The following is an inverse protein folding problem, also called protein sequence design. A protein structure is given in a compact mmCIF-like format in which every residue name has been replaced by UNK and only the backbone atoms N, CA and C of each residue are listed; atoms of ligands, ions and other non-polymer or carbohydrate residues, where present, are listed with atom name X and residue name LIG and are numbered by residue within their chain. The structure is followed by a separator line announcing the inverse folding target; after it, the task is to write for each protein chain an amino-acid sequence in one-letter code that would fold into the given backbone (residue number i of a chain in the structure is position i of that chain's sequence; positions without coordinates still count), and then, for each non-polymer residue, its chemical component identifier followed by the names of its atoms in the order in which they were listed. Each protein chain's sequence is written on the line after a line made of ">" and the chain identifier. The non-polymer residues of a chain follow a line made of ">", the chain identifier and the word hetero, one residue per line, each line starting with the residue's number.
data_IF_609371507598
#
_entry.id   IF_609371507598
#
_cell.length_a   1.000
_cell.length_b   1.000
_cell.length_c   1.000
_cell.angle_alpha   90.00
_cell.angle_beta   90.00
_cell.angle_gamma   90.00
#
_symmetry.space_group_name_H-M   'P 1'
#
loop_
_entity.id
_entity.type
_entity.pdbx_description
1 polymer ?
#
# COMPACT_ATOMS: atom_id res chain seq x y z
N UNK A 1 2.61 17.59 24.73
CA UNK A 1 2.65 18.74 23.85
C UNK A 1 3.66 17.79 22.59
N UNK A 2 3.34 17.30 21.79
CA UNK A 2 4.15 16.41 20.47
C UNK A 2 5.03 18.07 19.92
N UNK A 3 6.15 17.93 19.64
CA UNK A 3 6.63 19.20 19.37
C UNK A 3 6.58 19.16 17.57
N UNK A 4 6.11 20.33 17.14
CA UNK A 4 5.59 20.93 15.66
C UNK A 4 6.50 19.95 14.86
N UNK A 5 6.68 19.13 13.97
CA UNK A 5 7.56 18.52 13.19
C UNK A 5 8.37 19.81 12.12
N UNK A 6 9.45 19.34 12.06
CA UNK A 6 10.45 20.43 11.51
C UNK A 6 10.05 20.05 10.18
N UNK A 7 10.00 18.91 9.72
CA UNK A 7 9.34 18.68 8.44
C UNK A 7 7.83 17.32 8.41
N UNK A 8 7.13 18.03 7.62
CA UNK A 8 5.88 16.87 7.33
C UNK A 8 6.66 16.15 5.85
N UNK A 9 6.17 14.49 6.37
CA UNK A 9 6.45 13.39 5.42
C UNK A 9 4.62 13.08 5.00
N UNK A 10 4.77 13.45 3.46
CA UNK A 10 3.49 12.15 2.95
C UNK A 10 3.93 11.68 2.05
N UNK A 11 2.34 10.38 2.57
CA UNK A 11 2.49 9.10 1.68
C UNK A 11 1.16 8.93 1.14
N UNK A 12 1.03 8.82 0.12
CA UNK A 12 -0.08 8.05 -0.62
C UNK A 12 0.05 6.44 -0.94
N UNK A 13 -1.18 6.24 -0.50
CA UNK A 13 -2.11 4.73 -0.51
C UNK A 13 -2.95 4.74 -1.37
N UNK A 14 -3.07 4.48 -2.62
CA UNK A 14 -3.83 3.85 -3.82
C UNK A 14 -4.94 2.76 -3.63
N UNK A 15 -5.91 2.68 -3.92
CA UNK A 15 -6.60 1.26 -3.99
C UNK A 15 -7.97 0.93 -3.96
N UNK A 16 -8.54 0.19 -4.76
CA UNK A 16 -9.88 -0.33 -4.20
C UNK A 16 -10.13 -0.68 -3.03
N UNK A 17 -11.92 -0.58 -2.74
CA UNK A 17 -12.58 -0.63 -1.45
C UNK A 17 -12.01 -2.17 -1.09
N UNK A 18 -11.64 -2.80 -0.23
CA UNK A 18 -11.48 -4.04 -0.08
C UNK A 18 -10.14 -4.47 -0.12
N UNK A 19 -9.15 -3.57 -0.50
CA UNK A 19 -7.72 -4.34 -1.08
C UNK A 19 -6.70 -4.48 -0.04
N UNK A 20 -6.94 -4.14 1.44
CA UNK A 20 -6.24 -4.65 1.98
C UNK A 20 -5.82 -2.83 2.44
N UNK A 21 -6.18 -1.74 2.02
CA UNK A 21 -6.02 -0.68 2.82
C UNK A 21 -5.62 -0.52 4.20
N UNK A 22 -6.41 -0.84 4.90
CA UNK A 22 -6.97 -0.77 7.08
C UNK A 22 -5.74 -1.70 7.05
N UNK A 23 -5.88 -3.00 6.55
CA UNK A 23 -4.57 -3.71 7.37
C UNK A 23 -3.26 -3.34 7.12
N UNK A 24 -2.91 -2.53 5.84
CA UNK A 24 -1.59 -2.25 5.32
C UNK A 24 -1.26 -0.90 6.19
N UNK A 25 -2.54 -0.03 6.37
CA UNK A 25 -2.49 1.48 7.32
C UNK A 25 -2.14 0.96 8.74
N UNK A 26 -2.74 -0.16 9.02
CA UNK A 26 -2.26 -0.53 10.85
C UNK A 26 -0.70 -1.15 10.68
N UNK A 27 -0.48 -1.74 10.33
CA UNK A 27 1.09 -2.29 9.68
C UNK A 27 2.14 -1.21 9.57
N UNK A 28 1.45 0.15 8.68
CA UNK A 28 2.73 0.83 9.00
C UNK A 28 2.13 1.55 9.75
N UNK A 29 1.17 2.03 10.47
CA UNK A 29 1.12 2.54 12.17
C UNK A 29 1.99 1.92 13.13
N UNK A 30 1.88 0.36 12.81
CA UNK A 30 2.71 -0.36 14.24
C UNK A 30 4.33 -0.30 13.87
N UNK A 31 5.23 0.25 12.46
CA UNK A 31 6.20 0.37 12.54
C UNK A 31 6.40 2.12 12.77
N UNK A 32 5.56 2.90 12.90
CA UNK A 32 5.48 4.34 13.15
C UNK A 32 5.57 4.77 14.61
N UNK A 33 4.75 3.80 14.84
CA UNK A 33 3.79 4.20 16.33
C UNK A 33 2.33 5.15 16.22
N UNK A 34 1.29 5.06 16.77
CA UNK A 34 -0.09 5.68 16.68
C UNK A 34 0.33 7.27 16.55
N UNK A 35 1.16 7.46 17.79
CA UNK A 35 1.21 9.64 17.82
C UNK A 35 1.59 9.77 16.86
N UNK A 36 2.57 9.15 16.06
CA UNK A 36 3.15 9.58 15.12
C UNK A 36 2.48 9.93 13.21
N UNK A 37 1.62 8.74 13.48
CA UNK A 37 1.07 8.94 11.81
C UNK A 37 -0.22 9.80 11.87
N UNK A 38 -0.98 10.51 11.02
CA UNK A 38 -2.21 10.75 10.82
C UNK A 38 -2.61 10.27 9.45
N UNK A 39 -3.52 9.43 9.54
CA UNK A 39 -4.60 8.68 8.23
C UNK A 39 -5.25 9.68 7.81
N UNK A 40 -5.79 9.93 7.02
CA UNK A 40 -6.53 10.79 6.07
C UNK A 40 -7.77 10.15 4.53
N UNK A 41 -8.88 9.55 5.16
CA UNK A 41 -9.55 9.21 4.01
C UNK A 41 -10.02 9.81 2.84
N UNK A 42 -9.32 9.54 1.45
CA UNK A 42 -10.04 10.45 0.51
C UNK A 42 -11.09 10.65 -0.02
N UNK A 43 -12.01 10.12 0.86
CA UNK A 43 -13.52 9.81 0.18
C UNK A 43 -13.84 11.27 1.53
N UNK A 44 -13.26 11.51 2.56
CA UNK A 44 -13.56 13.16 2.86
C UNK A 44 -13.86 14.20 1.70
N UNK A 45 -13.21 14.20 0.78
CA UNK A 45 -12.89 15.01 -0.38
C UNK A 45 -13.81 14.51 -1.36
N UNK A 46 -15.12 13.90 -1.17
CA UNK A 46 -16.23 13.56 -1.96
C UNK A 46 -16.85 15.45 -2.53
N UNK A 47 -17.17 15.36 -3.86
CA UNK A 47 -18.29 16.66 -3.78
C UNK A 47 -19.51 16.22 -4.04
N UNK A 48 -19.92 15.18 -4.51
CA UNK A 48 -21.12 14.25 -3.82
C UNK A 48 -21.49 13.61 -3.13
N UNK A 49 -22.52 13.39 -2.38
CA UNK A 49 -23.00 12.49 -1.43
C UNK A 49 -23.42 11.54 -2.22
N UNK A 50 -24.05 10.43 -1.06
CA UNK A 50 -24.10 9.08 -2.03
C UNK A 50 -25.37 9.49 -2.61
N UNK A 51 -26.63 10.02 -2.28
CA UNK A 51 -27.84 10.02 -2.94
C UNK A 51 -27.51 10.99 -4.12
N UNK A 52 -27.12 12.00 -4.28
CA UNK A 52 -26.03 12.92 -5.10
C UNK A 52 -25.79 11.95 -6.35
N UNK A 53 -24.65 10.84 -5.53
CA UNK A 53 -23.97 10.14 -6.80
C UNK A 53 -25.23 8.94 -7.81
N UNK A 54 -25.98 8.52 -7.22
CA UNK A 54 -27.60 7.89 -7.50
C UNK A 54 -28.50 8.39 -8.20
N UNK A 55 -28.31 9.63 -8.11
CA UNK A 55 -29.15 10.62 -8.87
C UNK A 55 -28.92 10.90 -10.30
N UNK A 56 -27.23 11.37 -10.24
CA UNK A 56 -26.65 11.36 -11.18
C UNK A 56 -25.85 10.52 -12.32
N UNK A 57 -26.26 9.08 -11.25
CA UNK A 57 -25.39 8.01 -11.89
C UNK A 57 -23.49 7.75 -11.91
N UNK A 58 -23.01 9.15 -11.15
CA UNK A 58 -21.80 8.88 -11.40
C UNK A 58 -21.28 8.04 -9.93
N UNK A 59 -20.44 7.29 -10.67
CA UNK A 59 -19.92 6.31 -9.25
C UNK A 59 -18.73 7.31 -8.45
N UNK A 60 -18.05 6.66 -7.07
CA UNK A 60 -17.29 7.45 -6.48
C UNK A 60 -16.15 7.21 -6.81
N UNK A 61 -15.54 6.13 -8.07
CA UNK A 61 -14.35 6.07 -8.68
C UNK A 61 -14.25 7.45 -10.07
N UNK A 62 -15.45 7.94 -10.23
CA UNK A 62 -15.20 9.11 -11.20
C UNK A 62 -14.76 10.30 -10.77
N UNK A 63 -13.94 11.19 -11.46
CA UNK A 63 -13.10 12.08 -10.96
C UNK A 63 -14.02 13.03 -10.54
N UNK A 64 -15.32 13.58 -10.94
CA UNK A 64 -16.31 14.55 -11.22
C UNK A 64 -16.85 14.35 -9.62
N UNK A 65 -17.11 13.23 -8.78
CA UNK A 65 -17.57 12.61 -7.67
C UNK A 65 -16.48 13.53 -6.22
N UNK A 66 -15.28 14.02 -6.92
CA UNK A 66 -13.99 14.23 -5.89
C UNK A 66 -13.66 15.99 -6.00
N UNK A 67 -13.72 16.42 -4.93
CA UNK A 67 -13.21 17.77 -4.99
C UNK A 67 -11.43 17.84 -5.12
N UNK A 68 -10.76 17.49 -5.82
CA UNK A 68 -9.21 17.73 -5.70
C UNK A 68 -8.75 18.95 -5.67
N UNK A 69 -9.53 20.23 -5.93
CA UNK A 69 -9.01 21.33 -5.54
C UNK A 69 -8.72 21.88 -3.69
N UNK A 70 -9.67 21.26 -3.59
CA UNK A 70 -10.19 21.34 -2.14
C UNK A 70 -8.72 20.00 -1.24
N UNK A 71 -8.70 19.20 -1.67
CA UNK A 71 -7.70 17.66 -1.44
C UNK A 71 -6.20 18.11 -1.38
N UNK A 72 -5.85 18.78 -3.18
CA UNK A 72 -4.79 19.74 -3.05
C UNK A 72 -4.25 20.99 -1.93
N UNK A 73 -5.28 22.03 -1.99
CA UNK A 73 -5.16 22.97 -1.20
C UNK A 73 -4.91 22.44 0.45
N UNK A 74 -5.63 21.29 1.22
CA UNK A 74 -5.51 21.24 2.36
C UNK A 74 -4.25 20.03 2.63
N UNK A 75 -4.02 18.97 1.79
CA UNK A 75 -2.85 18.66 1.84
C UNK A 75 -1.46 18.65 1.79
N UNK A 76 -1.42 19.99 1.11
CA UNK A 76 -0.48 21.23 0.94
C UNK A 76 -0.36 21.75 2.20
N UNK A 77 -1.26 22.60 2.95
CA UNK A 77 -1.72 23.27 4.25
C UNK A 77 -1.26 22.17 4.90
N UNK A 78 -0.86 20.97 5.07
CA UNK A 78 -0.89 19.98 6.09
C UNK A 78 0.60 20.06 5.87
N UNK A 79 1.27 19.62 4.90
CA UNK A 79 2.74 19.63 4.11
C UNK A 79 3.68 20.96 5.00
N UNK A 80 2.92 22.16 4.39
CA UNK A 80 3.63 23.44 4.82
C UNK A 80 3.22 23.36 6.60
N UNK A 81 2.99 22.45 7.43
CA UNK A 81 2.37 22.62 9.24
C UNK A 81 1.32 23.30 9.14
N UNK A 82 0.69 23.54 8.62
CA UNK A 82 -0.60 24.00 8.78
C UNK A 82 -2.03 23.43 9.45
N UNK A 83 -2.84 23.50 10.24
CA UNK A 83 -3.81 22.88 10.34
C UNK A 83 -5.21 23.26 9.49
N UNK A 84 -5.85 22.17 8.92
CA UNK A 84 -6.66 22.29 8.29
C UNK A 84 -7.96 22.09 8.94
N UNK A 85 -9.22 22.23 8.38
CA UNK A 85 -10.75 21.86 8.62
C UNK A 85 -11.19 20.89 7.46
N UNK A 86 -10.83 20.11 7.49
CA UNK A 86 -11.20 18.57 6.74
C UNK A 86 -12.51 18.49 6.85
N UNK A 87 -13.77 18.11 5.77
CA UNK A 87 -14.64 17.58 5.41
C UNK A 87 -14.52 16.09 6.15
N UNK A 88 -15.84 15.67 6.47
CA UNK A 88 -16.40 13.92 7.16
C UNK A 88 -17.20 13.81 6.07
N UNK A 89 -17.10 12.31 5.45
CA UNK A 89 -17.53 11.60 4.37
C UNK A 89 -18.02 10.59 5.55
N UNK A 90 -19.56 10.79 5.82
CA UNK A 90 -20.02 9.53 6.74
C UNK A 90 -20.34 8.35 6.20
N UNK A 91 -19.78 7.18 5.87
CA UNK A 91 -20.14 6.19 5.35
C UNK A 91 -21.29 5.10 6.00
N UNK A 92 -22.16 5.53 7.10
CA UNK A 92 -22.99 4.96 7.65
C UNK A 92 -24.33 6.13 7.18
N UNK A 93 -24.32 7.11 7.11
CA UNK A 93 -25.18 7.90 6.63
C UNK A 93 -25.24 8.25 5.00
N UNK A 94 -24.17 8.05 4.43
CA UNK A 94 -23.57 8.90 3.51
C UNK A 94 -23.55 10.18 2.71
N UNK A 95 -23.58 11.03 3.97
CA UNK A 95 -23.90 12.48 3.79
C UNK A 95 -22.02 12.87 3.99
N UNK A 96 -22.03 14.12 3.43
CA UNK A 96 -20.91 15.00 3.96
C UNK A 96 -20.79 15.82 5.65
N UNK A 97 -20.35 15.59 6.30
CA UNK A 97 -21.18 15.83 7.71
C UNK A 97 -19.72 17.24 8.44
N UNK A 98 -19.89 17.86 9.02
CA UNK A 98 -19.67 19.28 9.32
C UNK A 98 -18.00 18.88 9.17
N UNK A 99 -17.00 19.64 9.07
CA UNK A 99 -15.57 19.62 8.96
C UNK A 99 -15.11 19.34 10.76
N UNK A 100 -13.94 18.72 10.79
CA UNK A 100 -13.23 18.44 11.53
C UNK A 100 -11.65 18.76 11.42
N UNK A 101 -11.24 19.55 12.64
CA UNK A 101 -9.95 20.40 12.79
C UNK A 101 -8.57 19.10 12.86
N UNK A 102 -7.91 19.32 11.77
CA UNK A 102 -6.73 18.45 11.36
C UNK A 102 -5.29 19.30 11.67
N UNK A 103 -4.87 18.66 12.43
CA UNK A 103 -3.56 19.00 12.74
C UNK A 103 -1.73 18.47 12.07
N UNK A 104 -1.13 19.73 11.86
CA UNK A 104 0.18 18.70 11.18
C UNK A 104 0.98 17.75 12.43
N UNK A 105 0.92 16.53 11.28
CA UNK A 105 1.73 15.27 12.09
C UNK A 105 3.32 15.01 11.45
N UNK A 106 4.09 14.03 11.91
CA UNK A 106 5.44 13.94 11.21
C UNK A 106 5.31 13.09 9.77
N UNK A 107 4.06 12.31 9.98
CA UNK A 107 3.61 11.46 9.01
C UNK A 107 2.04 11.40 8.59
N UNK A 108 1.60 12.36 7.20
CA UNK A 108 0.87 12.13 7.04
C UNK A 108 0.31 11.20 5.37
N UNK A 109 -0.28 10.09 6.19
CA UNK A 109 -0.61 9.08 5.52
C UNK A 109 -2.40 9.58 4.57
N UNK A 110 -2.31 9.26 3.40
CA UNK A 110 -3.58 10.00 2.40
C UNK A 110 -3.82 8.80 2.01
N UNK A 111 -4.78 7.93 2.24
CA UNK A 111 -5.31 6.57 1.44
C UNK A 111 -6.87 6.86 0.88
N UNK A 112 -6.80 5.73 0.01
CA UNK A 112 -8.42 5.70 -1.06
C UNK A 112 -8.32 5.50 -2.27
N UNK A 113 -8.92 5.74 -3.18
CA UNK A 113 -9.67 5.75 -4.65
C UNK A 113 -8.31 6.44 -5.80
N UNK A 114 -8.17 8.14 -5.01
CA UNK A 114 -6.89 8.82 -6.07
C UNK A 114 -6.51 9.35 -5.47
N UNK A 115 -5.29 9.16 -4.99
CA UNK A 115 -4.30 9.65 -4.18
C UNK A 115 -3.03 9.86 -4.79
N UNK A 116 -3.07 9.21 -6.24
CA UNK A 116 -1.86 9.93 -7.58
C UNK A 116 -2.77 10.00 -8.16
N UNK A 117 -3.84 10.63 -8.63
CA UNK A 117 -4.50 11.20 -9.80
C UNK A 117 -4.10 12.21 -10.25
N UNK A 118 -4.54 13.28 -9.39
CA UNK A 118 -4.63 14.58 -9.50
C UNK A 118 -2.77 15.22 -9.34
N UNK A 119 -1.97 15.57 -10.71
CA UNK A 119 -0.74 16.08 -10.73
C UNK A 119 -0.43 17.00 -9.24
N UNK A 120 -0.49 17.69 -9.33
CA UNK A 120 -0.62 18.60 -7.81
C UNK A 120 -0.26 17.85 -6.67
N UNK A 121 -1.55 16.52 -6.63
CA UNK A 121 -1.31 16.33 -5.42
C UNK A 121 -0.02 15.78 -5.34
N UNK A 122 0.05 14.58 -6.46
CA UNK A 122 1.57 13.80 -6.93
C UNK A 122 2.47 14.72 -6.01
N UNK A 123 2.74 15.31 -6.86
CA UNK A 123 3.69 16.08 -6.74
C UNK A 123 4.20 16.67 -5.00
N UNK A 124 3.15 16.64 -4.11
CA UNK A 124 3.39 16.59 -2.46
C UNK A 124 3.76 15.19 -1.84
N UNK A 125 3.59 14.11 -2.26
CA UNK A 125 4.06 12.89 -2.03
C UNK A 125 5.75 12.80 -1.70
N UNK A 126 6.17 11.98 -0.55
CA UNK A 126 7.42 11.39 -0.46
C UNK A 126 7.58 10.46 -0.85
N UNK A 127 6.08 9.67 -0.92
CA UNK A 127 6.42 7.86 -1.10
C UNK A 127 4.90 7.46 -1.71
N UNK A 128 4.81 6.75 -2.35
CA UNK A 128 3.63 6.45 -3.18
C UNK A 128 3.86 5.12 -3.55
N UNK A 129 2.22 3.82 -2.73
CA UNK A 129 2.24 3.18 -2.75
C UNK A 129 0.62 2.45 -3.68
N UNK A 130 0.81 1.48 -4.58
CA UNK A 130 -1.02 0.76 -4.64
C UNK A 130 -0.44 -0.22 -4.47
N UNK A 131 -1.91 -0.59 -4.05
CA UNK A 131 -2.51 -1.94 -3.66
C UNK A 131 -3.22 -2.73 -4.98
N UNK A 132 -2.64 -3.27 -5.60
CA UNK A 132 -3.26 -4.07 -6.75
C UNK A 132 -4.02 -5.24 -6.21
N UNK A 133 -4.98 -5.54 -6.70
CA UNK A 133 -5.56 -7.22 -6.27
C UNK A 133 -5.79 -7.43 -7.86
N UNK A 134 -6.04 -8.31 -8.26
CA UNK A 134 -6.17 -9.36 -9.53
C UNK A 134 -8.13 -9.73 -8.86
N UNK A 135 -8.72 -9.45 -10.37
CA UNK A 135 -10.04 -9.82 -10.03
C UNK A 135 -10.71 -11.09 -10.02
N UNK A 136 -9.60 -12.05 -9.88
CA UNK A 136 -10.14 -13.04 -9.55
C UNK A 136 -10.23 -13.31 -7.90
N UNK A 137 -8.81 -13.00 -7.14
CA UNK A 137 -8.75 -12.72 -5.59
C UNK A 137 -9.60 -11.68 -5.30
N UNK A 138 -10.25 -10.38 -5.88
CA UNK A 138 -11.23 -9.60 -5.80
C UNK A 138 -12.71 -10.40 -5.25
N UNK A 139 -12.73 -11.24 -6.18
CA UNK A 139 -14.11 -11.54 -6.51
C UNK A 139 -14.40 -13.34 -5.08
N UNK A 140 -13.16 -13.70 -4.88
CA UNK A 140 -13.25 -14.91 -4.48
C UNK A 140 -13.32 -14.13 -3.06
N UNK A 141 -12.43 -13.18 -2.50
CA UNK A 141 -12.78 -12.51 -1.12
C UNK A 141 -13.92 -12.07 -1.25
N UNK A 142 -14.59 -11.68 -1.86
CA UNK A 142 -15.95 -10.74 -1.87
C UNK A 142 -17.15 -11.73 -1.64
N UNK A 143 -17.12 -12.96 -2.48
CA UNK A 143 -18.02 -13.71 -2.15
C UNK A 143 -17.84 -14.71 -0.83
N UNK A 144 -16.48 -14.71 -0.39
CA UNK A 144 -16.32 -15.65 0.70
C UNK A 144 -17.13 -14.15 1.69
N UNK A 145 -16.60 -13.45 1.68
CA UNK A 145 -17.30 -12.27 2.85
C UNK A 145 -18.94 -12.27 2.97
N UNK A 146 -19.49 -12.15 1.69
CA UNK A 146 -20.38 -11.60 1.34
C UNK A 146 -21.89 -13.09 1.68
N UNK A 147 -20.95 -14.11 1.08
CA UNK A 147 -21.92 -15.37 1.59
C UNK A 147 -21.90 -15.55 2.96
N UNK A 148 -21.10 -15.44 3.99
CA UNK A 148 -20.85 -16.02 4.92
C UNK A 148 -21.97 -14.51 5.90
N UNK A 149 -22.17 -13.24 5.48
CA UNK A 149 -23.10 -12.74 6.25
C UNK A 149 -24.12 -12.02 5.90
N UNK A 150 -25.13 -12.32 4.31
CA UNK A 150 -25.65 -12.20 3.45
C UNK A 150 -26.72 -12.49 2.51
N UNK A 151 -26.22 -13.40 2.30
CA UNK A 151 -27.24 -14.41 1.26
C UNK A 151 -27.48 -13.67 0.11
N UNK A 152 -26.10 -12.98 -0.69
CA UNK A 152 -26.06 -12.56 -1.63
C UNK A 152 -25.61 -13.57 -2.68
N UNK A 153 -26.59 -13.38 -4.14
CA UNK A 153 -26.11 -15.04 -5.12
C UNK A 153 -24.58 -14.39 -5.69
N UNK A 154 -23.93 -15.41 -6.06
CA UNK A 154 -22.68 -15.07 -6.69
C UNK A 154 -23.03 -13.89 -7.98
N UNK A 155 -23.86 -14.38 -8.65
CA UNK A 155 -24.33 -13.33 -9.94
C UNK A 155 -24.29 -11.57 -9.73
N UNK A 156 -24.76 -11.63 -8.13
CA UNK A 156 -24.81 -10.37 -7.82
C UNK A 156 -23.47 -9.24 -7.52
N UNK A 157 -22.75 -10.41 -7.09
CA UNK A 157 -20.95 -9.79 -6.75
C UNK A 157 -20.43 -9.53 -8.25
N UNK A 158 -20.46 -9.93 -9.05
CA UNK A 158 -20.16 -10.34 -10.26
C UNK A 158 -20.54 -9.40 -11.31
N UNK A 159 -21.58 -8.67 -11.24
CA UNK A 159 -22.43 -8.11 -11.94
C UNK A 159 -21.79 -6.60 -11.07
N UNK A 160 -21.67 -6.28 -9.92
CA UNK A 160 -21.20 -5.23 -8.89
C UNK A 160 -19.68 -4.90 -9.41
N UNK A 161 -18.88 -5.50 -9.66
CA UNK A 161 -17.45 -5.60 -10.05
C UNK A 161 -17.66 -5.07 -11.96
N UNK A 162 -18.77 -5.86 -12.17
CA UNK A 162 -18.53 -5.67 -14.20
C UNK A 162 -18.93 -4.27 -14.05
N UNK A 163 -20.04 -3.37 -13.22
CA UNK A 163 -20.45 -2.46 -13.65
C UNK A 163 -19.38 -1.27 -12.96
N UNK A 164 -18.39 -1.48 -11.87
CA UNK A 164 -17.43 -0.28 -11.97
C UNK A 164 -16.30 -0.84 -12.48
N UNK A 165 -16.21 -1.74 -13.50
CA UNK A 165 -14.72 -1.56 -14.09
C UNK A 165 -14.28 -0.75 -15.09
N UNK A 166 -15.69 0.15 -16.12
CA UNK A 166 -15.23 0.89 -16.89
C UNK A 166 -14.49 2.38 -16.33
N UNK A 167 -15.06 2.25 -14.82
CA UNK A 167 -14.58 3.43 -14.15
C UNK A 167 -13.23 3.60 -13.30
N UNK A 168 -13.23 2.18 -12.84
CA UNK A 168 -11.94 1.33 -12.22
C UNK A 168 -10.86 1.72 -13.53
N UNK A 169 -11.15 0.83 -14.77
CA UNK A 169 -9.50 1.02 -15.63
C UNK A 169 -9.04 2.31 -16.29
N UNK A 170 -10.53 3.25 -15.83
CA UNK A 170 -10.16 4.70 -16.60
C UNK A 170 -9.07 5.63 -15.77
N UNK A 171 -9.87 5.49 -14.38
CA UNK A 171 -9.05 6.33 -13.08
C UNK A 171 -8.74 6.33 -11.91
N UNK A 172 -8.52 4.44 -11.74
CA UNK A 172 -8.25 3.80 -10.79
C UNK A 172 -6.95 3.51 -10.98
N UNK A 173 -7.06 2.43 -12.42
CA UNK A 173 -5.54 1.24 -12.35
C UNK A 173 -4.70 1.99 -12.96
N UNK A 174 -4.31 3.00 -13.95
CA UNK A 174 -3.26 4.22 -14.50
C UNK A 174 -3.14 4.37 -13.51
N UNK A 175 -3.30 4.62 -11.90
CA UNK A 175 -2.50 5.75 -11.02
C UNK A 175 -1.33 4.45 -10.56
N UNK A 176 -1.41 3.31 -10.99
CA UNK A 176 -0.16 2.48 -10.71
C UNK A 176 1.05 2.95 -11.35
N UNK A 177 0.92 3.71 -12.09
CA UNK A 177 1.99 4.02 -13.23
C UNK A 177 2.88 4.98 -12.29
N UNK A 178 2.63 5.68 -11.18
CA UNK A 178 2.85 6.80 -10.34
C UNK A 178 3.21 6.57 -9.41
N UNK A 179 3.12 5.11 -8.80
CA UNK A 179 3.51 4.16 -7.71
C UNK A 179 4.82 4.29 -7.53
N UNK A 180 6.11 4.45 -6.51
CA UNK A 180 6.74 3.81 -6.03
C UNK A 180 7.10 2.81 -5.46
N UNK A 181 5.91 2.15 -5.38
CA UNK A 181 6.13 0.52 -4.58
C UNK A 181 4.47 0.22 -5.54
N UNK A 182 3.76 -1.04 -6.20
CA UNK A 182 2.82 -1.73 -6.22
C UNK A 182 2.71 -3.27 -5.34
N UNK A 183 2.04 -3.36 -4.79
CA UNK A 183 1.97 -4.95 -4.03
C UNK A 183 0.98 -4.88 -5.16
N UNK A 184 0.69 -6.08 -5.68
CA UNK A 184 -0.04 -6.70 -6.62
C UNK A 184 -0.13 -8.38 -6.10
N UNK A 185 -1.33 -8.82 -5.66
CA UNK A 185 -1.81 -9.92 -5.08
C UNK A 185 -2.49 -10.61 -6.29
N UNK A 186 -1.83 -12.17 -6.42
CA UNK A 186 -2.95 -12.84 -7.15
C UNK A 186 -3.34 -13.88 -7.30
N UNK A 187 -3.72 -15.03 -7.62
CA UNK A 187 -4.05 -16.20 -7.36
C UNK A 187 -2.21 -16.90 -7.50
N UNK A 188 -2.27 -18.10 -6.75
CA UNK A 188 -1.30 -19.18 -6.41
C UNK A 188 -1.24 -19.71 -7.84
N UNK A 189 0.28 -20.16 -8.04
CA UNK A 189 0.63 -21.10 -9.64
C UNK A 189 1.04 -21.81 -8.88
N UNK A 190 1.14 -22.29 -7.83
CA UNK A 190 1.78 -23.63 -6.93
C UNK A 190 0.22 -24.91 -7.25
N UNK A 191 -0.78 -24.30 -6.84
CA UNK A 191 -2.23 -24.96 -7.16
C UNK A 191 -3.10 -24.97 -7.77
N UNK A 192 -2.93 -26.41 -9.07
CA UNK A 192 -3.57 -25.99 -10.26
C UNK A 192 -5.20 -26.05 -9.30
N UNK A 193 -6.14 -24.89 -10.53
CA UNK A 193 -7.26 -24.94 -10.08
C UNK A 193 -8.22 -24.95 -8.49
N UNK A 194 -6.75 -24.21 -8.01
CA UNK A 194 -6.98 -23.54 -6.65
C UNK A 194 -8.62 -22.63 -6.56
N UNK A 195 -9.23 -23.78 -6.25
CA UNK A 195 -10.83 -22.91 -5.94
C UNK A 195 -11.26 -22.27 -4.61
N UNK A 196 -10.46 -22.32 -4.00
CA UNK A 196 -10.03 -21.52 -2.27
C UNK A 196 -9.61 -20.09 -2.19
N UNK A 197 -8.75 -19.81 -3.18
CA UNK A 197 -7.48 -18.70 -3.25
C UNK A 197 -7.27 -18.05 -2.10
N UNK A 198 -6.88 -19.18 -1.48
CA UNK A 198 -6.35 -19.22 0.16
C UNK A 198 -4.64 -18.88 -0.06
N UNK A 199 -3.96 -19.34 -1.24
CA UNK A 199 -2.62 -19.52 -1.06
C UNK A 199 -2.38 -18.20 -2.45
N UNK A 200 -1.46 -17.45 -2.15
CA UNK A 200 -1.54 -16.22 -3.05
C UNK A 200 -0.80 -16.10 -3.77
N UNK A 201 -0.38 -15.23 -4.18
CA UNK A 201 1.34 -15.04 -5.67
C UNK A 201 1.35 -13.56 -5.24
N UNK A 202 1.99 -13.09 -4.52
CA UNK A 202 1.97 -11.89 -4.29
C UNK A 202 3.30 -11.04 -4.92
N UNK A 203 3.47 -10.33 -5.81
CA UNK A 203 4.33 -9.35 -6.39
C UNK A 203 4.77 -7.65 -5.46
N UNK A 204 5.84 -7.78 -5.37
CA UNK A 204 6.18 -6.04 -4.83
C UNK A 204 7.13 -5.62 -5.82
N UNK A 205 6.37 -4.83 -7.00
CA UNK A 205 6.97 -4.51 -8.15
C UNK A 205 7.53 -2.65 -7.37
N UNK A 206 8.83 -2.78 -7.67
CA UNK A 206 9.32 -1.20 -7.04
C UNK A 206 10.26 -0.72 -8.08
N UNK A 207 9.82 0.73 -8.28
CA UNK A 207 10.60 1.75 -9.26
C UNK A 207 11.57 2.08 -8.84
N UNK A 208 13.02 1.41 -9.98
CA UNK A 208 13.84 1.92 -10.00
C UNK A 208 13.94 3.74 -10.41
N UNK A 209 15.34 4.23 -9.31
CA UNK A 209 15.59 5.34 -10.28
C UNK A 209 14.67 6.59 -9.25
N UNK A 210 14.01 6.11 -8.22
CA UNK A 210 13.51 6.62 -7.07
C UNK A 210 14.63 7.36 -6.34
N UNK A 211 14.40 8.77 -6.04
CA UNK A 211 15.79 9.64 -5.14
C UNK A 211 15.38 9.03 -3.74
N UNK A 212 17.12 8.22 -2.90
CA UNK A 212 16.63 7.86 -1.78
C UNK A 212 15.70 6.71 -1.26
N UNK A 213 15.15 5.89 -2.69
CA UNK A 213 14.37 4.29 -2.51
C UNK A 213 15.64 3.54 -3.05
N UNK A 214 15.97 2.40 -2.26
CA UNK A 214 16.48 1.84 -3.25
C UNK A 214 15.63 0.20 -2.88
N UNK A 215 15.50 -0.52 -3.66
CA UNK A 215 14.91 -1.72 -4.01
C UNK A 215 15.37 -2.33 -2.93
N UNK A 216 14.08 -3.61 -2.32
CA UNK A 216 14.34 -4.79 -2.21
C UNK A 216 14.80 -6.01 -2.88
N UNK A 217 16.17 -7.03 -2.60
CA UNK A 217 16.47 -7.63 -3.78
C UNK A 217 16.59 -8.67 -3.11
N UNK A 218 16.59 -10.26 -3.68
CA UNK A 218 16.91 -11.57 -3.89
C UNK A 218 18.45 -11.97 -4.37
N UNK A 219 19.25 -12.33 -3.55
CA UNK A 219 20.90 -12.41 -3.50
C UNK A 219 21.74 -11.74 -4.75
N UNK A 220 20.99 -11.07 -5.86
CA UNK A 220 22.09 -10.93 -6.79
C UNK A 220 21.17 -9.46 -7.51
N UNK A 221 21.31 -8.16 -7.24
CA UNK A 221 20.75 -6.89 -7.88
C UNK A 221 21.06 -7.24 -9.34
N UNK A 222 19.67 -6.68 -9.82
CA UNK A 222 19.66 -6.79 -11.37
C UNK A 222 19.80 -7.87 -12.00
N UNK A 223 19.85 -9.23 -11.71
CA UNK A 223 19.56 -10.48 -12.09
C UNK A 223 18.18 -11.30 -12.42
N UNK A 224 17.94 -12.28 -12.59
CA UNK A 224 17.02 -13.09 -12.83
C UNK A 224 17.11 -14.38 -11.64
N UNK A 225 16.27 -14.49 -10.61
CA UNK A 225 16.69 -15.46 -9.97
C UNK A 225 14.97 -16.10 -9.58
N UNK A 226 15.02 -17.50 -9.67
CA UNK A 226 13.89 -18.00 -9.11
C UNK A 226 14.35 -19.09 -7.98
N UNK A 227 13.47 -19.18 -6.74
CA UNK A 227 14.48 -19.91 -5.38
C UNK A 227 12.87 -20.59 -4.84
N UNK A 228 13.34 -21.34 -4.16
CA UNK A 228 12.85 -22.45 -3.28
C UNK A 228 13.60 -22.83 -2.20
N UNK A 229 12.57 -21.82 -1.18
CA UNK A 229 13.46 -22.38 0.22
C UNK A 229 13.52 -23.45 0.80
N UNK A 230 12.69 -24.08 0.36
CA UNK A 230 11.84 -25.86 1.02
C UNK A 230 13.06 -26.17 0.78
N UNK A 231 13.95 -27.39 1.25
CA UNK A 231 14.96 -28.13 1.25
C UNK A 231 15.31 -28.95 2.34
N UNK A 232 16.80 -29.03 1.95
CA UNK A 232 17.19 -30.46 3.82
C UNK A 232 16.99 -29.41 4.70
N UNK A 233 17.17 -28.64 4.63
CA UNK A 233 17.66 -27.48 5.36
C UNK A 233 16.30 -26.41 6.51
N UNK A 234 15.19 -26.99 5.43
CA UNK A 234 13.73 -26.08 5.69
C UNK A 234 12.51 -26.80 5.53
N UNK A 235 11.90 -27.49 6.05
CA UNK A 235 11.16 -28.51 5.81
C UNK A 235 9.62 -27.62 5.84
N UNK A 236 8.98 -27.80 4.68
CA UNK A 236 7.70 -27.00 4.20
C UNK A 236 6.38 -28.03 4.22
N UNK A 237 5.16 -27.62 4.21
CA UNK A 237 4.06 -28.27 3.62
C UNK A 237 3.66 -28.14 2.40
N UNK A 238 2.87 -28.95 1.73
CA UNK A 238 2.52 -28.36 0.62
C UNK A 238 1.49 -27.21 0.62
N UNK A 239 1.51 -26.53 -0.77
CA UNK A 239 2.48 -26.66 -1.59
C UNK A 239 3.77 -26.06 -1.35
N UNK A 240 4.48 -25.32 -0.33
CA UNK A 240 5.14 -24.94 -0.08
C UNK A 240 5.66 -23.29 -0.39
N UNK A 241 6.74 -22.93 -0.67
CA UNK A 241 7.14 -21.64 -0.64
C UNK A 241 7.87 -21.55 -2.37
N UNK A 242 7.48 -20.52 -2.92
CA UNK A 242 8.30 -20.61 -4.16
C UNK A 242 8.78 -18.38 -4.29
N UNK A 243 9.81 -17.91 -4.38
CA UNK A 243 10.08 -17.01 -4.54
C UNK A 243 10.74 -16.56 -6.20
N UNK A 244 10.16 -15.26 -6.77
CA UNK A 244 11.16 -14.97 -7.69
C UNK A 244 11.69 -13.55 -7.48
N UNK A 245 12.95 -13.01 -8.38
CA UNK A 245 12.93 -11.67 -7.98
C UNK A 245 13.65 -11.73 -9.76
N UNK A 246 13.74 -10.37 -10.11
CA UNK A 246 14.36 -9.68 -11.24
C UNK A 246 13.74 -8.43 -11.76
N UNK A 247 14.62 -7.78 -12.88
CA UNK A 247 13.94 -6.67 -13.36
C UNK A 247 12.99 -6.60 -14.53
N UNK A 248 12.09 -5.49 -14.29
CA UNK A 248 11.28 -5.66 -15.23
C UNK A 248 11.03 -4.04 -16.11
N UNK A 249 9.83 -4.20 -16.51
CA UNK A 249 9.49 -2.89 -16.90
C UNK A 249 8.10 -2.37 -16.77
N UNK A 250 7.53 -1.80 -16.20
CA UNK A 250 6.12 -1.42 -15.54
C UNK A 250 6.05 0.52 -15.92
N UNK A 251 4.64 0.23 -16.97
CA UNK A 251 4.60 1.66 -17.37
C UNK A 251 5.40 2.41 -17.94
N UNK A 252 6.17 1.97 -18.41
CA UNK A 252 7.40 2.87 -19.41
C UNK A 252 8.26 2.80 -18.05
N UNK A 253 8.18 2.45 -16.96
CA UNK A 253 9.51 2.79 -16.05
C UNK A 253 10.27 1.83 -16.09
N UNK A 254 11.32 1.57 -15.58
CA UNK A 254 12.45 0.47 -14.97
C UNK A 254 11.69 -0.17 -13.66
N UNK A 255 11.35 -1.03 -13.25
CA UNK A 255 11.36 -1.79 -11.82
C UNK A 255 12.11 -2.94 -11.17
N UNK A 256 12.03 -3.24 -10.17
CA UNK A 256 12.73 -4.70 -9.64
C UNK A 256 11.37 -5.28 -9.00
N UNK A 257 10.91 -6.45 -9.37
CA UNK A 257 10.21 -7.38 -9.13
C UNK A 257 10.81 -8.20 -8.03
N UNK A 258 10.34 -8.19 -6.83
CA UNK A 258 9.93 -9.48 -6.12
C UNK A 258 9.11 -9.84 -5.50
N UNK A 259 9.07 -11.73 -5.30
CA UNK A 259 7.46 -12.23 -6.06
C UNK A 259 7.89 -13.08 -4.86
N UNK A 260 6.43 -13.49 -4.05
CA UNK A 260 6.76 -14.60 -3.41
C UNK A 260 5.24 -15.48 -3.64
N UNK A 261 5.23 -16.57 -3.85
CA UNK A 261 4.19 -17.44 -3.78
C UNK A 261 3.93 -18.84 -2.54
N UNK A 262 2.90 -19.18 -2.04
CA UNK A 262 2.96 -20.05 -0.85
C UNK A 262 2.20 -19.48 0.23
N UNK A 263 2.28 -19.95 1.27
CA UNK A 263 2.12 -19.35 2.53
C UNK A 263 3.42 -19.64 3.53
N UNK A 264 3.59 -19.21 4.28
CA UNK A 264 4.41 -19.75 5.84
C UNK A 264 3.33 -20.57 6.63
N UNK A 265 3.75 -21.78 7.01
CA UNK A 265 3.01 -22.49 7.75
C UNK A 265 3.89 -22.32 9.37
N UNK A 266 5.28 -21.89 9.34
CA UNK A 266 6.01 -21.17 11.09
C UNK A 266 6.99 -20.53 11.19
N UNK A 267 6.92 -19.90 11.99
CA UNK A 267 8.11 -18.87 11.84
C UNK A 267 9.38 -19.11 11.39
N UNK A 268 10.27 -20.46 11.15
CA UNK A 268 11.24 -20.99 11.07
C UNK A 268 11.31 -20.42 9.10
N UNK A 269 10.02 -20.30 8.50
CA UNK A 269 10.16 -20.71 6.85
C UNK A 269 10.09 -18.81 7.10
N UNK A 270 9.85 -17.78 7.76
CA UNK A 270 9.75 -16.40 7.70
C UNK A 270 10.80 -16.08 8.03
N UNK A 271 11.76 -16.42 8.91
CA UNK A 271 13.09 -16.09 9.38
C UNK A 271 13.91 -17.03 8.31
N UNK A 272 13.74 -17.50 7.93
CA UNK A 272 14.47 -18.06 6.63
C UNK A 272 14.27 -17.11 5.76
N UNK A 273 12.88 -16.98 5.03
CA UNK A 273 13.35 -16.14 3.63
C UNK A 273 13.89 -14.55 4.34
N UNK A 274 13.54 -14.37 5.40
CA UNK A 274 14.00 -12.99 5.85
C UNK A 274 15.41 -13.02 5.73
N UNK A 275 16.14 -13.76 5.99
CA UNK A 275 18.32 -14.43 6.51
C UNK A 275 18.88 -13.86 4.90
N UNK A 276 17.61 -14.06 3.80
CA UNK A 276 18.48 -14.18 2.20
C UNK A 276 17.58 -13.13 1.30
N UNK A 277 17.02 -12.07 1.86
CA UNK A 277 16.14 -10.87 1.51
C UNK A 277 17.32 -10.22 1.79
N UNK A 278 17.80 -8.79 0.93
CA UNK A 278 18.70 -7.68 1.11
C UNK A 278 18.04 -6.51 0.75
N UNK A 279 18.51 -5.61 1.40
CA UNK A 279 18.35 -3.60 1.55
C UNK A 279 16.76 -4.31 1.71
N UNK A 280 16.42 -4.65 2.98
CA UNK A 280 15.27 -4.74 3.46
C UNK A 280 14.67 -3.46 4.69
N UNK A 281 15.24 -2.56 5.21
CA UNK A 281 15.58 -1.44 6.24
C UNK A 281 15.46 -1.97 7.18
N UNK A 282 15.55 -3.18 7.50
CA UNK A 282 15.81 -3.44 9.06
C UNK A 282 16.74 -3.23 9.62
N UNK A 283 16.27 -2.38 11.07
CA UNK A 283 17.62 -2.44 11.67
C UNK A 283 18.02 -3.56 12.64
N UNK A 284 17.40 -4.50 12.77
CA UNK A 284 18.24 -6.08 13.40
C UNK A 284 17.65 -7.15 12.67
N UNK A 285 18.29 -8.15 12.73
CA UNK A 285 17.91 -9.70 12.23
C UNK A 285 16.59 -9.69 12.82
N UNK A 286 15.53 -10.44 11.59
CA UNK A 286 14.45 -11.04 12.76
C UNK A 286 13.01 -9.75 12.58
N UNK A 287 13.23 -8.40 12.33
CA UNK A 287 12.57 -7.36 12.76
C UNK A 287 11.01 -7.45 11.72
N UNK A 288 11.31 -8.05 10.59
CA UNK A 288 10.04 -8.29 9.74
C UNK A 288 9.53 -9.17 10.27
N UNK A 289 9.94 -10.56 10.63
CA UNK A 289 9.29 -11.60 11.74
C UNK A 289 8.86 -11.40 12.80
N UNK A 290 9.34 -10.32 13.22
CA UNK A 290 8.79 -9.99 14.50
C UNK A 290 7.38 -9.30 14.61
N UNK A 291 7.34 -8.36 14.17
CA UNK A 291 6.69 -7.41 13.00
C UNK A 291 5.43 -8.43 12.77
N UNK A 292 5.23 -9.04 11.71
CA UNK A 292 4.71 -10.17 11.47
C UNK A 292 3.80 -10.70 12.14
N UNK A 293 4.91 -11.42 13.68
CA UNK A 293 4.16 -12.66 14.70
C UNK A 293 3.36 -11.48 15.80
N UNK A 294 4.04 -10.04 15.88
CA UNK A 294 2.73 -8.94 17.10
C UNK A 294 1.09 -9.08 16.26
N UNK A 295 1.15 -9.26 14.84
CA UNK A 295 -0.51 -8.88 14.14
C UNK A 295 -0.57 -10.45 13.66
N UNK A 296 -0.55 -11.90 13.80
CA UNK A 296 -0.83 -12.82 13.45
C UNK A 296 -2.77 -12.77 13.10
N UNK A 297 -3.28 -12.11 14.11
CA UNK A 297 -4.88 -12.04 13.35
C UNK A 297 -5.10 -11.19 12.21
N UNK A 298 -3.53 -10.09 11.59
CA UNK A 298 -4.30 -9.59 10.73
C UNK A 298 -4.32 -10.33 9.08
N UNK A 299 -4.84 -9.85 8.28
CA UNK A 299 -5.53 -10.50 7.07
C UNK A 299 -3.89 -10.54 6.23
N UNK A 300 -3.00 -11.81 6.00
CA UNK A 300 -2.41 -12.27 5.07
C UNK A 300 -0.95 -12.37 5.85
N UNK A 301 -0.92 -12.62 7.69
CA UNK A 301 0.16 -12.65 8.12
C UNK A 301 1.09 -13.66 7.92
N UNK A 302 0.38 -14.56 6.80
CA UNK A 302 1.46 -16.03 6.49
C UNK A 302 1.05 -16.28 5.27
N UNK A 303 1.44 -15.01 4.36
CA UNK A 303 2.00 -15.19 3.22
C UNK A 303 2.70 -13.61 2.22
N UNK A 304 2.70 -13.43 1.16
CA UNK A 304 3.33 -12.67 0.52
C UNK A 304 3.43 -11.52 1.03
N UNK A 305 1.25 -10.95 0.87
CA UNK A 305 0.66 -9.77 1.41
C UNK A 305 1.02 -9.07 2.40
N UNK A 306 0.96 -9.61 3.51
CA UNK A 306 1.81 -9.18 5.29
C UNK A 306 2.59 -9.07 4.79
N UNK A 307 3.97 -9.83 4.52
CA UNK A 307 5.47 -9.70 4.53
C UNK A 307 5.77 -8.49 3.36
N UNK A 308 5.38 -8.39 2.00
CA UNK A 308 5.39 -6.97 1.40
C UNK A 308 5.00 -6.13 2.08
N UNK A 309 4.19 -5.89 2.68
CA UNK A 309 2.94 -4.81 3.30
C UNK A 309 4.13 -4.08 4.40
N UNK A 310 4.84 -5.48 5.54
CA UNK A 310 5.63 -4.80 6.30
C UNK A 310 6.88 -3.93 5.71
N UNK A 311 7.09 -5.31 4.58
CA UNK A 311 8.80 -4.49 3.85
C UNK A 311 8.32 -3.17 3.33
N UNK A 312 7.33 -2.53 3.24
CA UNK A 312 7.05 -1.43 2.26
C UNK A 312 7.06 -0.37 3.49
N UNK A 313 6.70 -0.67 4.73
CA UNK A 313 6.25 -0.10 6.01
C UNK A 313 7.71 0.28 6.42
N UNK A 314 9.20 -0.69 6.51
CA UNK A 314 10.31 -0.47 6.89
C UNK A 314 10.58 0.63 5.81
N UNK A 315 10.49 0.30 4.37
CA UNK A 315 11.03 1.37 3.39
C UNK A 315 10.16 2.96 3.68
N UNK A 316 9.04 3.12 3.54
CA UNK A 316 8.60 4.16 4.02
C UNK A 316 9.29 4.97 5.35
N UNK A 317 9.79 3.99 6.59
CA UNK A 317 10.64 4.53 7.66
C UNK A 317 11.70 4.88 7.44
N UNK A 318 12.69 4.56 6.43
CA UNK A 318 13.86 4.82 6.02
C UNK A 318 13.81 6.11 5.20
N UNK A 319 12.77 6.22 4.22
CA UNK A 319 12.29 7.64 3.51
C UNK A 319 12.14 8.46 4.47
N UNK A 320 10.97 8.18 5.42
CA UNK A 320 10.76 9.43 6.54
C UNK A 320 12.25 9.49 7.42
N UNK A 321 13.46 8.66 8.19
CA UNK A 321 14.85 8.98 8.40
C UNK A 321 15.50 10.10 7.35
N UNK A 322 15.46 9.51 6.02
CA UNK A 322 16.45 10.27 5.00
C UNK A 322 15.94 12.01 4.86
N UNK A 323 14.86 11.69 4.77
CA UNK A 323 14.13 13.17 4.61
C UNK A 323 13.96 14.10 5.72
N UNK A 324 14.08 13.37 6.91
CA UNK A 324 13.52 14.45 8.68
C UNK A 324 15.99 14.57 8.66
N UNK A 325 16.40 13.37 8.53
CA UNK A 325 18.12 13.91 8.65
C UNK A 325 18.26 15.26 8.64
N UNK A 326 18.77 15.64 10.09
CA UNK A 326 19.44 16.99 10.25
C UNK A 326 20.68 17.03 9.19
N UNK A 327 20.59 17.74 7.97
CA UNK A 327 22.12 17.94 7.53
C UNK A 327 22.84 18.28 8.51
N UNK A 328 24.35 17.88 8.42
CA UNK A 328 25.18 17.90 9.34
C UNK A 328 25.81 19.31 9.04
N UNK A 329 26.32 20.27 10.31
CA UNK A 329 26.93 21.57 9.88
C UNK A 329 27.87 21.22 9.30
N UNK A 330 28.98 20.34 8.96
CA UNK A 330 29.91 20.07 7.99
C UNK A 330 29.49 20.04 6.84
N UNK A 331 28.53 19.81 6.18
CA UNK A 331 27.89 19.54 4.63
C UNK A 331 27.61 20.92 4.28
N UNK A 332 27.16 21.76 5.44
CA UNK A 332 26.49 23.33 4.71
C UNK A 332 28.25 24.23 4.34
N UNK A 333 29.65 23.70 5.18
CA UNK A 333 30.69 24.39 4.36
C UNK A 333 30.84 23.91 3.06
N UNK A 334 30.98 22.60 2.93
CA UNK A 334 31.36 21.89 1.88
C UNK A 334 30.65 22.80 0.49
N UNK A 335 29.20 22.99 0.54
CA UNK A 335 28.41 23.22 -0.66
C UNK A 335 28.61 25.21 -0.42
N UNK A 336 29.12 25.34 0.14
CA UNK A 336 29.44 27.21 0.04
C UNK A 336 31.02 27.22 -0.40
N UNK A 337 32.13 26.23 -0.43
CA UNK A 337 33.60 25.94 -0.76
C UNK A 337 33.14 25.54 -2.65
N UNK A 338 32.55 24.74 -2.69
CA UNK A 338 32.33 24.37 -4.06
C UNK A 338 31.59 24.67 -5.22
#
# INVERSE_FOLDING_TARGET
>A
MVKKPDRVVLIGVAGDSGCGKSTFLRRVTDVFGEDFVTVICLDDYHSLDRKQRKETGITALDPRANNFDLMYEQIKALKEGQSIDKPIYNHETGMIDPPEKVHPNHIIVIEGLHPLFDERVRSLLDFSVYLDISDEVKIAWKIKRDMAERGHRYEDVLASINARRPDFDAYIDPQKAHADVVIQILSTKLIPDDQEHKVLRVRLIQREGVEGFEPVYLFDEGSTINWIPCGRKLTCSYPGIKMFYGPDAYFGHEVSVLEVDGNFDNLEEMIYVEGHLSNTATKYYGEMTHMMREHQDYPGSNNGSGLFQVLVGLKMRATYERLTAKVSPDEKVAAVVS
#
